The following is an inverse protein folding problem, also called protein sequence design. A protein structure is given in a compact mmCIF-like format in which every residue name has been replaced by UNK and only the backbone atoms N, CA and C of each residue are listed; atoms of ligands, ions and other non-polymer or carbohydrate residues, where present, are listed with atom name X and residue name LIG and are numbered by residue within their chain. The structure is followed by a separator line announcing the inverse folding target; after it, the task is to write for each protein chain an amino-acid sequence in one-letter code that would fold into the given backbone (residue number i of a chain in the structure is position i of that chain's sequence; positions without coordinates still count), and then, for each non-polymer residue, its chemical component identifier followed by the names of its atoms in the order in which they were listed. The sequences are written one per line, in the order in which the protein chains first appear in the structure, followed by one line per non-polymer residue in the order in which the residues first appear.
data_IF_715607329905
#
_entry.id   IF_715607329905
#
_cell.length_a   1.000
_cell.length_b   1.000
_cell.length_c   1.000
_cell.angle_alpha   90.00
_cell.angle_beta   90.00
_cell.angle_gamma   90.00
#
_symmetry.space_group_name_H-M   'P 1'
#
loop_
_entity.id
_entity.type
_entity.pdbx_description
1 polymer ?
#
# COMPACT_ATOMS: atom_id res chain seq x y z
N UNK A 1 -0.16 6.15 4.22
CA UNK A 1 -0.61 5.15 5.70
C UNK A 1 -0.72 3.86 5.88
N UNK A 2 -0.85 3.27 4.80
CA UNK A 2 -1.24 1.88 4.66
C UNK A 2 0.45 0.89 4.71
N UNK A 3 1.02 1.56 4.29
CA UNK A 3 2.26 0.83 3.70
C UNK A 3 3.23 1.78 3.71
N UNK A 4 5.20 0.51 3.99
CA UNK A 4 6.10 1.04 4.45
C UNK A 4 6.93 1.05 3.05
N UNK A 5 6.21 0.85 1.84
CA UNK A 5 7.16 1.83 0.80
C UNK A 5 5.57 1.81 -0.33
N UNK A 6 6.69 1.94 -2.00
CA UNK A 6 5.26 2.78 -2.88
C UNK A 6 6.80 2.24 -4.48
N UNK A 7 5.78 1.55 -4.98
CA UNK A 7 6.28 1.52 -6.61
C UNK A 7 6.27 2.62 -7.43
N UNK A 8 7.22 3.53 -7.82
CA UNK A 8 7.01 4.12 -8.61
C UNK A 8 6.93 3.47 -10.61
N UNK A 9 5.91 3.51 -10.68
CA UNK A 9 5.94 3.12 -11.89
C UNK A 9 5.28 4.12 -13.45
N UNK A 10 6.71 4.03 -14.26
CA UNK A 10 6.76 5.00 -14.97
C UNK A 10 6.47 4.53 -16.43
N UNK A 11 5.97 4.55 -17.28
CA UNK A 11 5.60 4.26 -19.17
C UNK A 11 7.05 4.88 -19.33
N UNK A 12 7.91 3.70 -19.79
CA UNK A 12 8.88 4.00 -20.39
C UNK A 12 8.74 4.21 -22.06
N UNK A 13 7.43 4.48 -22.53
CA UNK A 13 7.63 5.08 -23.82
C UNK A 13 6.99 6.65 -23.49
N UNK A 14 6.39 7.27 -22.16
CA UNK A 14 5.78 8.84 -22.21
C UNK A 14 6.79 9.14 -21.30
N UNK A 15 7.27 8.37 -20.62
CA UNK A 15 8.39 9.13 -19.37
C UNK A 15 7.46 9.76 -18.04
N UNK A 16 8.16 11.11 -17.57
CA UNK A 16 7.90 11.42 -16.27
C UNK A 16 6.16 12.40 -16.54
N UNK A 17 5.59 11.81 -15.87
CA UNK A 17 3.88 12.83 -15.56
C UNK A 17 3.59 13.36 -14.56
N UNK A 18 3.38 14.60 -14.88
CA UNK A 18 2.69 15.63 -13.52
C UNK A 18 2.19 14.72 -12.53
N UNK A 19 1.42 13.48 -12.71
CA UNK A 19 0.66 13.15 -11.42
C UNK A 19 1.70 12.03 -11.07
N UNK A 20 2.26 11.68 -11.75
CA UNK A 20 3.53 10.44 -11.03
C UNK A 20 4.79 11.75 -10.00
N UNK A 21 4.81 12.59 -10.29
CA UNK A 21 5.74 13.36 -9.47
C UNK A 21 5.20 13.59 -8.22
N UNK A 22 3.70 14.22 -8.42
CA UNK A 22 2.82 14.59 -7.52
C UNK A 22 2.75 13.54 -6.32
N UNK A 23 2.11 12.24 -6.62
CA UNK A 23 2.33 10.85 -5.93
C UNK A 23 4.04 10.62 -5.41
N UNK A 24 4.49 10.92 -6.18
CA UNK A 24 6.15 10.70 -5.34
C UNK A 24 6.39 11.18 -4.42
N UNK A 25 6.31 12.38 -4.20
CA UNK A 25 6.23 13.72 -3.71
C UNK A 25 5.90 13.13 -2.33
N UNK A 26 4.35 13.01 -2.52
CA UNK A 26 3.63 12.36 -1.40
C UNK A 26 4.39 11.40 -0.70
N UNK A 27 4.50 9.96 -1.50
CA UNK A 27 5.00 8.96 -0.76
C UNK A 27 6.61 9.51 -0.32
N UNK A 28 7.46 10.40 -0.48
CA UNK A 28 8.51 10.75 -0.05
C UNK A 28 8.14 11.69 1.41
N UNK A 29 7.54 12.68 1.16
CA UNK A 29 6.78 13.24 2.14
C UNK A 29 6.39 12.30 3.53
N UNK A 30 6.01 10.97 3.37
CA UNK A 30 5.81 10.11 4.11
C UNK A 30 6.84 9.31 4.31
N UNK A 31 8.03 9.28 4.04
CA UNK A 31 8.96 8.56 4.51
C UNK A 31 8.75 7.27 4.29
N UNK A 32 8.12 6.95 3.29
CA UNK A 32 8.23 5.61 2.15
C UNK A 32 9.39 5.42 1.05
N UNK A 33 9.94 4.40 1.64
CA UNK A 33 10.77 3.48 0.63
C UNK A 33 10.06 3.90 -0.35
N UNK A 34 10.94 4.43 -1.89
CA UNK A 34 10.40 4.46 -3.49
C UNK A 34 11.29 3.60 -4.44
N UNK A 35 10.68 2.53 -4.88
CA UNK A 35 11.29 1.96 -5.69
C UNK A 35 10.89 2.37 -7.24
N UNK A 36 11.66 2.81 -8.23
CA UNK A 36 11.15 3.02 -9.26
C UNK A 36 11.48 2.32 -10.15
N UNK A 37 10.65 2.08 -10.87
CA UNK A 37 10.27 0.97 -11.81
C UNK A 37 9.48 1.32 -13.08
N UNK A 38 10.41 0.97 -14.38
CA UNK A 38 9.91 1.37 -15.89
C UNK A 38 8.94 0.26 -16.73
N UNK A 39 7.79 1.02 -16.76
CA UNK A 39 7.18 -0.53 -17.39
C UNK A 39 7.04 -0.07 -19.05
N UNK A 40 6.07 -0.95 -19.51
CA UNK A 40 6.04 -1.14 -20.74
C UNK A 40 7.29 -1.63 -21.69
N UNK A 41 8.68 -1.82 -21.67
CA UNK A 41 9.73 -1.85 -22.15
C UNK A 41 9.33 -2.46 -23.84
N UNK A 42 8.29 -4.20 -23.76
CA UNK A 42 8.09 -4.09 -25.10
C UNK A 42 7.55 -3.21 -26.11
N UNK A 43 7.35 -1.93 -25.85
CA UNK A 43 6.78 -1.22 -26.75
C UNK A 43 7.92 -0.77 -27.87
N UNK A 44 7.89 -0.51 -29.12
CA UNK A 44 8.67 0.01 -30.09
C UNK A 44 9.32 1.07 -29.74
N UNK A 45 8.37 2.56 -29.50
CA UNK A 45 8.58 3.52 -29.02
C UNK A 45 9.59 3.58 -27.14
N UNK A 46 9.33 2.56 -26.79
CA UNK A 46 10.03 2.64 -25.38
C UNK A 46 11.82 3.13 -25.00
N UNK A 47 11.84 4.12 -24.29
CA UNK A 47 13.54 4.41 -24.02
C UNK A 47 13.22 4.70 -22.49
N UNK A 48 13.94 3.56 -22.19
CA UNK A 48 14.10 3.66 -20.58
C UNK A 48 15.36 4.34 -20.13
N UNK A 49 16.42 5.26 -21.11
CA UNK A 49 17.27 5.67 -20.48
C UNK A 49 16.46 6.98 -20.10
N UNK A 50 15.85 7.37 -21.19
CA UNK A 50 15.44 9.01 -20.71
C UNK A 50 14.59 8.60 -19.79
N UNK A 51 13.63 7.80 -19.33
CA UNK A 51 13.12 7.87 -18.40
C UNK A 51 13.76 8.04 -17.50
N UNK A 52 14.86 7.54 -17.27
CA UNK A 52 15.87 7.06 -16.01
C UNK A 52 16.06 8.60 -15.44
N UNK A 53 16.67 9.13 -16.98
CA UNK A 53 16.91 10.23 -16.85
C UNK A 53 15.95 11.42 -16.64
N UNK A 54 14.55 11.52 -16.83
CA UNK A 54 13.70 12.24 -16.07
C UNK A 54 13.79 11.57 -14.75
N UNK A 55 13.24 10.71 -14.58
CA UNK A 55 12.68 10.56 -13.08
C UNK A 55 14.15 10.88 -12.15
N UNK A 56 15.38 11.32 -12.76
CA UNK A 56 16.06 11.73 -11.63
C UNK A 56 16.32 13.47 -11.78
N UNK A 57 15.90 13.78 -13.28
CA UNK A 57 16.13 15.32 -12.89
C UNK A 57 14.67 16.34 -13.01
N UNK A 58 13.63 15.44 -13.00
CA UNK A 58 12.47 15.87 -12.14
C UNK A 58 12.03 15.66 -10.83
N UNK A 59 12.08 14.46 -10.36
CA UNK A 59 11.72 14.27 -9.17
C UNK A 59 12.98 14.00 -8.05
N UNK A 60 14.05 13.91 -8.41
CA UNK A 60 15.43 14.03 -7.72
C UNK A 60 15.79 12.59 -7.16
N UNK A 61 15.35 11.47 -7.57
CA UNK A 61 15.42 10.16 -7.04
C UNK A 61 16.33 9.54 -7.83
N UNK A 62 17.36 8.88 -7.04
CA UNK A 62 18.20 7.90 -7.94
C UNK A 62 17.35 6.68 -9.01
N UNK A 63 17.33 6.64 -10.10
CA UNK A 63 16.52 5.79 -10.85
C UNK A 63 17.35 4.98 -11.67
N UNK A 64 19.05 4.80 -11.51
CA UNK A 64 20.21 3.80 -12.38
C UNK A 64 19.41 2.58 -12.04
N UNK A 65 19.00 1.67 -11.04
CA UNK A 65 18.67 0.64 -10.49
C UNK A 65 17.52 0.18 -10.81
N UNK A 66 16.28 1.38 -11.55
CA UNK A 66 15.15 0.96 -11.32
C UNK A 66 15.33 -0.28 -12.67
N UNK A 67 13.98 -1.42 -11.87
CA UNK A 67 13.65 -2.45 -12.70
C UNK A 67 12.99 -2.29 -14.11
N UNK A 68 13.17 -2.23 -15.40
CA UNK A 68 12.23 -2.68 -16.59
C UNK A 68 12.22 -3.83 -16.63
N UNK A 69 10.54 -3.59 -17.01
CA UNK A 69 9.57 -4.24 -16.57
C UNK A 69 8.49 -4.36 -17.93
N UNK A 70 8.10 -5.20 -18.27
CA UNK A 70 6.68 -5.21 -18.96
C UNK A 70 5.47 -5.88 -18.19
N UNK A 71 4.60 -5.30 -17.95
CA UNK A 71 3.36 -6.09 -17.13
C UNK A 71 2.67 -6.80 -18.02
N UNK A 72 2.48 -6.35 -19.04
CA UNK A 72 2.19 -7.08 -20.43
C UNK A 72 2.66 -8.32 -20.54
N UNK A 73 3.69 -8.61 -20.60
CA UNK A 73 4.31 -10.05 -20.55
C UNK A 73 4.89 -10.55 -19.95
N UNK A 74 5.24 -9.72 -18.78
CA UNK A 74 5.63 -10.65 -17.38
C UNK A 74 7.10 -10.85 -17.28
N UNK A 75 7.52 -9.75 -18.23
CA UNK A 75 8.84 -9.40 -18.31
C UNK A 75 9.90 -8.60 -17.28
N UNK A 76 10.50 -9.31 -16.72
CA UNK A 76 10.76 -8.23 -15.17
C UNK A 76 10.37 -8.81 -14.40
N UNK A 77 9.01 -8.85 -14.22
CA UNK A 77 7.97 -8.35 -12.90
C UNK A 77 8.75 -9.21 -11.83
N UNK A 78 9.24 -10.84 -12.25
CA UNK A 78 9.94 -11.66 -11.05
C UNK A 78 10.83 -10.54 -10.09
N UNK A 79 11.67 -10.23 -11.04
CA UNK A 79 13.02 -9.29 -10.40
C UNK A 79 12.33 -8.17 -9.73
N UNK A 80 11.31 -7.21 -10.29
CA UNK A 80 10.54 -6.56 -9.18
C UNK A 80 10.22 -6.92 -7.90
N UNK A 81 9.40 -8.35 -7.86
CA UNK A 81 9.08 -8.46 -6.88
C UNK A 81 9.89 -8.87 -5.69
N UNK A 82 11.06 -9.04 -6.20
CA UNK A 82 12.50 -9.60 -5.21
C UNK A 82 12.76 -8.43 -5.08
N UNK A 83 12.89 -7.27 -5.72
CA UNK A 83 13.34 -6.00 -5.11
C UNK A 83 12.72 -5.52 -3.92
N UNK A 84 11.61 -5.33 -4.38
CA UNK A 84 10.23 -4.74 -2.89
C UNK A 84 10.63 -5.78 -2.04
N UNK A 85 10.58 -7.13 -1.72
CA UNK A 85 10.97 -7.80 -0.64
C UNK A 85 12.03 -7.45 -0.25
N UNK A 86 13.04 -7.47 -0.89
CA UNK A 86 14.61 -6.60 0.00
C UNK A 86 14.52 -5.07 -0.04
N UNK A 87 13.83 -4.41 -0.21
CA UNK A 87 14.08 -2.85 -0.11
C UNK A 87 12.78 -2.13 1.07
N UNK A 88 11.97 -3.31 1.21
CA UNK A 88 10.59 -2.55 1.52
C UNK A 88 10.97 -2.86 2.79
N UNK A 89 11.11 -1.86 3.62
CA UNK A 89 11.13 -2.38 5.48
C UNK A 89 9.45 -3.10 5.90
N UNK A 90 9.84 -4.14 6.55
CA UNK A 90 8.59 -4.87 7.24
C UNK A 90 7.67 -3.62 8.47
N UNK A 91 6.46 -4.33 8.40
CA UNK A 91 6.05 -3.08 9.43
C UNK A 91 6.09 -2.94 10.76
N UNK A 92 6.86 -2.01 11.33
CA UNK A 92 6.91 -1.92 13.05
C UNK A 92 5.72 -1.44 13.27
N UNK A 93 5.72 -2.93 14.64
CA UNK A 93 4.86 -2.31 15.81
C UNK A 93 4.85 -4.05 16.43
N UNK A 94 4.24 -3.92 17.87
CA UNK A 94 4.05 -4.88 18.70
C UNK A 94 2.84 -5.72 18.97
N UNK A 95 3.36 -6.55 18.49
CA UNK A 95 1.81 -7.80 18.52
C UNK A 95 1.39 -7.85 20.08
N UNK A 96 1.67 -8.12 21.09
CA UNK A 96 1.60 -8.09 22.15
C UNK A 96 1.29 -6.55 22.60
N UNK A 97 1.50 -5.95 22.41
CA UNK A 97 0.88 -4.17 22.64
C UNK A 97 -0.33 -4.20 22.73
N UNK A 98 -0.97 -2.60 23.54
CA UNK A 98 -2.54 -2.14 22.82
C UNK A 98 -2.55 -2.24 22.26
N UNK A 99 -3.88 -2.56 21.65
CA UNK A 99 -4.30 -2.51 20.40
C UNK A 99 -4.06 -0.94 19.56
N UNK A 100 -3.84 -0.97 18.80
CA UNK A 100 -4.35 0.71 17.59
C UNK A 100 -4.22 0.41 16.40
N UNK A 101 -5.13 1.10 16.04
CA UNK A 101 -5.39 0.97 14.10
C UNK A 101 -5.33 2.25 14.02
N UNK A 102 -5.44 2.49 12.97
CA UNK A 102 -6.18 3.47 11.85
C UNK A 102 -6.82 3.05 11.02
N UNK A 103 -8.49 3.63 10.66
CA UNK A 103 -9.14 3.79 9.45
C UNK A 103 -8.62 4.65 8.91
N UNK A 104 -8.34 4.03 7.71
CA UNK A 104 -7.73 4.28 6.49
C UNK A 104 -8.96 5.12 5.53
N UNK A 105 -10.04 3.93 5.58
CA UNK A 105 -11.11 4.15 4.58
C UNK A 105 -11.96 3.96 4.89
N UNK A 106 -13.22 4.19 4.70
CA UNK A 106 -14.73 3.50 4.61
C UNK A 106 -16.28 3.59 4.14
N UNK A 107 -17.04 2.45 4.03
CA UNK A 107 -17.92 2.93 2.91
C UNK A 107 -18.62 2.07 3.89
N UNK A 108 -20.33 1.99 2.61
CA UNK A 108 -21.55 1.74 3.50
C UNK A 108 -21.94 0.51 2.79
N UNK A 109 -22.10 -0.48 3.29
CA UNK A 109 -22.62 -1.59 2.58
C UNK A 109 -24.40 -2.35 3.19
N UNK A 110 -25.12 -2.48 2.29
CA UNK A 110 -26.56 -2.39 2.18
C UNK A 110 -26.95 -3.64 3.58
N UNK A 111 -26.17 -4.65 3.82
CA UNK A 111 -26.40 -6.22 4.36
C UNK A 111 -25.32 -5.60 5.54
N UNK A 112 -24.42 -5.20 5.74
CA UNK A 112 -23.85 -5.50 6.88
C UNK A 112 -23.06 -3.59 7.38
N UNK A 113 -23.98 -2.61 6.93
CA UNK A 113 -23.63 -1.49 7.44
C UNK A 113 -22.53 -0.71 7.59
N UNK A 114 -21.46 0.27 8.19
CA UNK A 114 -20.59 0.44 7.79
C UNK A 114 -19.01 -0.39 7.95
N UNK A 115 -18.37 -0.37 7.11
CA UNK A 115 -16.99 -1.28 6.77
C UNK A 115 -15.93 -0.16 6.79
N UNK A 116 -14.96 -0.67 7.97
CA UNK A 116 -13.80 0.01 7.76
C UNK A 116 -13.00 -0.48 7.54
N UNK A 117 -11.52 0.46 6.23
CA UNK A 117 -10.77 -0.27 6.39
C UNK A 117 -9.91 0.20 7.17
N UNK A 118 -8.88 -0.51 8.16
CA UNK A 118 -8.10 -0.52 8.90
C UNK A 118 -6.66 -0.87 8.91
N UNK A 119 -5.91 -0.15 9.26
CA UNK A 119 -4.08 -0.88 9.78
C UNK A 119 -3.80 -0.99 10.75
N UNK A 120 -3.41 -2.43 11.73
CA UNK A 120 -3.30 -2.10 12.66
C UNK A 120 -2.15 -2.02 13.14
N UNK A 121 -1.81 -1.17 14.19
CA UNK A 121 0.00 -0.44 14.45
C UNK A 121 0.35 -1.42 15.27
N UNK A 122 -0.66 -1.55 16.43
CA UNK A 122 -0.01 -2.70 17.48
C UNK A 122 -1.38 -2.89 18.06
N UNK A 123 -0.99 -4.58 18.43
CA UNK A 123 -1.43 -5.06 19.26
C UNK A 123 -2.14 -6.34 18.38
N UNK A 124 -3.64 -6.64 18.43
CA UNK A 124 -4.20 -7.52 17.40
C UNK A 124 -5.79 -7.62 17.95
N UNK A 125 -6.63 -7.78 17.13
CA UNK A 125 -8.05 -6.93 16.84
C UNK A 125 -8.41 -8.02 16.38
N UNK A 126 -9.55 -9.03 17.33
CA UNK A 126 -9.62 -10.21 17.12
C UNK A 126 -11.95 -10.07 16.82
N UNK A 127 -12.49 -10.76 16.43
CA UNK A 127 -13.86 -10.84 16.41
C UNK A 127 -14.43 -10.91 17.78
N UNK A 128 -15.58 -10.10 18.31
CA UNK A 128 -16.11 -9.64 19.02
C UNK A 128 -15.38 -8.73 20.28
N UNK A 129 -13.52 -8.45 20.00
CA UNK A 129 -13.54 -7.75 20.98
C UNK A 129 -14.12 -5.80 20.72
N UNK A 130 -14.12 -4.98 21.73
CA UNK A 130 -14.68 -4.07 22.01
C UNK A 130 -13.65 -3.35 21.86
N UNK A 131 -13.98 -2.63 21.04
CA UNK A 131 -12.81 -0.99 20.24
C UNK A 131 -13.79 -0.01 20.45
N UNK A 132 -13.00 1.18 21.02
CA UNK A 132 -13.30 2.55 20.86
C UNK A 132 -12.54 3.60 19.74
N UNK A 133 -13.53 4.02 19.14
CA UNK A 133 -13.42 4.95 18.16
C UNK A 133 -12.82 6.15 18.68
N UNK A 134 -11.56 6.89 19.20
CA UNK A 134 -11.04 7.63 19.79
C UNK A 134 -11.59 9.22 19.87
N UNK A 135 -12.19 9.81 18.11
CA UNK A 135 -12.44 10.94 18.07
C UNK A 135 -14.19 10.70 17.95
N UNK A 136 -14.88 10.35 18.24
CA UNK A 136 -16.62 9.98 19.23
C UNK A 136 -16.37 9.63 20.14
N UNK A 137 -15.46 9.16 20.69
CA UNK A 137 -15.43 8.42 22.48
C UNK A 137 -16.43 7.24 22.40
N UNK A 138 -16.88 7.32 21.10
CA UNK A 138 -17.44 5.84 21.04
C UNK A 138 -17.31 4.15 21.33
N UNK A 139 -17.80 3.41 21.86
CA UNK A 139 -17.69 1.58 22.06
C UNK A 139 -18.53 0.84 21.01
N UNK A 140 -17.60 0.27 20.75
CA UNK A 140 -18.08 -0.63 19.47
C UNK A 140 -18.07 -2.23 19.67
N UNK A 141 -18.36 -3.35 19.23
CA UNK A 141 -17.88 -4.38 19.26
C UNK A 141 -18.12 -4.93 18.01
N UNK A 142 -16.25 -5.32 17.47
CA UNK A 142 -16.01 -5.72 16.63
C UNK A 142 -17.16 -7.01 16.05
N UNK A 143 -18.07 -7.31 15.20
CA UNK A 143 -18.83 -8.16 14.71
C UNK A 143 -18.27 -8.93 13.12
N UNK A 144 -17.42 -8.57 12.59
CA UNK A 144 -16.69 -9.15 11.20
C UNK A 144 -15.58 -8.51 11.03
N UNK A 145 -14.46 -9.01 10.44
CA UNK A 145 -13.31 -8.50 10.16
C UNK A 145 -13.07 -9.80 9.26
N UNK A 146 -11.83 -9.50 8.66
CA UNK A 146 -11.03 -9.98 7.09
C UNK A 146 -10.16 -8.85 6.34
N UNK A 147 -9.48 -9.83 5.64
CA UNK A 147 -8.73 -8.89 4.65
C UNK A 147 -9.31 -8.99 3.26
N UNK A 148 -8.44 -8.16 2.14
CA UNK A 148 -8.93 -8.51 0.80
C UNK A 148 -7.94 -9.64 0.17
N UNK A 149 -8.38 -10.21 -0.67
CA UNK A 149 -7.14 -11.07 -1.55
C UNK A 149 -7.78 -11.98 -2.79
N UNK A 150 -7.80 -10.70 -3.98
CA UNK A 150 -8.53 -9.85 -3.61
C UNK A 150 -10.01 -9.48 -3.23
N UNK A 151 -10.45 -10.81 -3.19
CA UNK A 151 -12.16 -10.74 -2.92
C UNK A 151 -11.87 -10.53 -1.19
N UNK A 152 -12.59 -10.51 -0.68
CA UNK A 152 -13.17 -10.09 1.28
C UNK A 152 -12.88 -11.65 1.42
N UNK A 153 -11.85 -11.81 2.39
CA UNK A 153 -11.69 -13.09 3.38
C UNK A 153 -12.08 -12.82 4.61
N UNK A 154 -12.91 -13.82 4.93
CA UNK A 154 -13.32 -13.13 6.92
C UNK A 154 -12.43 -13.72 7.99
N UNK A 155 -11.82 -13.60 8.41
CA UNK A 155 -10.57 -14.14 9.85
C UNK A 155 -11.08 -13.75 11.01
N UNK A 156 -10.66 -14.42 12.03
CA UNK A 156 -10.63 -14.53 13.06
C UNK A 156 -10.02 -13.08 14.09
N UNK A 157 -8.44 -12.89 13.61
CA UNK A 157 -8.08 -11.75 13.59
C UNK A 157 -7.06 -10.89 12.80
N UNK A 158 -6.70 -9.44 13.25
CA UNK A 158 -5.76 -9.18 12.39
C UNK A 158 -4.86 -8.51 13.27
N UNK A 159 -3.42 -8.95 13.10
CA UNK A 159 -2.49 -8.61 13.84
C UNK A 159 -1.24 -7.25 13.12
N UNK A 160 -0.78 -6.22 13.89
CA UNK A 160 0.39 -5.45 14.00
C UNK A 160 0.98 -5.96 12.68
N UNK A 161 0.47 -4.62 11.81
CA UNK A 161 0.95 -4.35 10.09
C UNK A 161 -0.04 -5.19 9.14
N UNK A 162 -0.84 -5.37 9.61
CA UNK A 162 -1.68 -6.28 8.85
C UNK A 162 -3.05 -4.92 8.39
N UNK A 163 -3.73 -5.11 7.56
CA UNK A 163 -4.64 -3.85 6.74
C UNK A 163 -5.77 -5.35 6.27
N UNK A 164 -6.67 -4.73 6.77
CA UNK A 164 -7.76 -5.20 6.80
C UNK A 164 -9.22 -4.28 7.09
N UNK A 165 -10.81 -5.55 6.83
CA UNK A 165 -11.34 -4.46 6.63
C UNK A 165 -12.67 -5.04 8.25
N UNK A 166 -13.16 -3.63 8.86
CA UNK A 166 -14.09 -4.63 9.99
C UNK A 166 -15.15 -3.77 10.03
N UNK A 167 -16.56 -4.82 10.85
CA UNK A 167 -17.51 -4.15 10.48
C UNK A 167 -17.78 -4.51 12.52
N UNK A 168 -18.46 -3.33 12.68
CA UNK A 168 -18.57 -2.93 14.37
C UNK A 168 -20.17 -2.20 14.35
N UNK A 169 -21.01 -2.20 13.69
CA UNK A 169 -22.27 -1.75 14.04
C UNK A 169 -22.62 -0.48 14.31
N UNK A 170 -21.57 0.44 13.71
CA UNK A 170 -21.67 1.89 13.70
C UNK A 170 -22.34 2.91 13.03
#
# INVERSE_FOLDING_TARGET
AACEGAVLVVDASQGVEAQTVANCYTAIDLGLEVIPTLNKIDLPASDPERAIDEIEDTIGISAKDAKKISAKTGDGVVDLLEQIVLNVPPPIGDKKGKLQALIIDSWFDNYLGVIMLIRVFNGQLHTRSKILLMQSKTKHIVEQLGVFSPRSEVREKLSSGEVGFVVAGI
#
